data_IF_278305457408
#
_entry.id   IF_278305457408
#
_cell.length_a   1.000
_cell.length_b   1.000
_cell.length_c   1.000
_cell.angle_alpha   90.00
_cell.angle_beta   90.00
_cell.angle_gamma   90.00
#
_symmetry.space_group_name_H-M   'P 1'
#
loop_
_entity.id
_entity.type
_entity.pdbx_description
1 polymer ?
#
# COMPACT_ATOMS: atom_id res chain seq x y z
N UNK A 1 -5.13 -10.68 15.52
CA UNK A 1 -5.03 -12.11 14.82
C UNK A 1 -5.01 -10.99 13.38
N UNK A 2 -4.09 -11.95 12.28
CA UNK A 2 -3.95 -11.33 10.97
C UNK A 2 -4.95 -11.59 10.24
N UNK A 3 -5.25 -10.70 9.66
CA UNK A 3 -6.53 -11.26 8.63
C UNK A 3 -6.11 -10.25 7.31
N UNK A 4 -6.39 -11.06 5.81
CA UNK A 4 -6.01 -10.40 4.48
C UNK A 4 -6.84 -9.04 3.91
N UNK A 5 -8.20 -8.41 4.69
CA UNK A 5 -8.81 -7.48 4.57
C UNK A 5 -8.66 -6.40 5.43
N UNK A 6 -7.67 -7.01 6.50
CA UNK A 6 -6.92 -5.63 6.98
C UNK A 6 -6.85 -4.31 6.13
N UNK A 7 -6.99 -3.13 6.98
CA UNK A 7 -6.65 -1.77 5.89
C UNK A 7 -5.22 -1.58 5.98
N UNK A 8 -4.14 -1.67 4.39
CA UNK A 8 -2.82 -0.93 4.97
C UNK A 8 -2.70 0.61 4.92
N UNK A 9 -2.78 1.07 5.68
CA UNK A 9 -2.51 3.24 5.31
C UNK A 9 -0.88 3.12 4.81
N UNK A 10 -0.64 3.21 3.74
CA UNK A 10 0.86 3.53 3.47
C UNK A 10 0.97 5.12 3.00
N UNK A 11 1.64 5.77 3.68
CA UNK A 11 2.33 6.89 3.63
C UNK A 11 3.08 7.06 2.22
N UNK A 12 2.47 8.25 1.41
CA UNK A 12 3.23 8.26 0.39
C UNK A 12 4.93 8.80 0.32
N UNK A 13 5.61 9.03 1.49
CA UNK A 13 6.59 8.97 1.73
C UNK A 13 7.45 7.52 1.54
N UNK A 14 6.50 6.67 2.31
CA UNK A 14 7.28 4.77 1.78
C UNK A 14 6.88 4.65 0.83
N UNK A 15 5.54 5.15 -0.40
CA UNK A 15 5.68 4.87 -1.19
C UNK A 15 7.00 4.98 -2.49
N UNK A 16 7.25 6.55 -2.27
CA UNK A 16 8.16 7.23 -3.31
C UNK A 16 9.47 7.02 -2.56
N UNK A 17 9.98 6.19 -1.74
CA UNK A 17 11.38 5.77 -1.22
C UNK A 17 11.83 5.09 -2.24
N UNK A 18 12.45 5.75 -2.86
CA UNK A 18 14.05 4.67 -4.00
C UNK A 18 14.84 4.44 -2.95
N UNK A 19 15.58 2.96 -3.88
CA UNK A 19 16.73 2.21 -3.46
C UNK A 19 16.47 1.22 -1.92
N UNK A 20 14.90 0.96 -1.83
CA UNK A 20 14.52 0.04 -0.89
C UNK A 20 15.11 -1.51 -1.75
N UNK A 21 16.18 -1.71 -1.43
CA UNK A 21 16.29 -3.31 -2.46
C UNK A 21 15.71 -4.12 -1.54
N UNK A 22 14.40 -4.60 -1.76
CA UNK A 22 12.88 -5.05 -0.82
C UNK A 22 12.82 -5.93 -1.88
N UNK A 23 12.93 -7.51 -1.69
CA UNK A 23 12.37 -8.44 -1.88
C UNK A 23 10.48 -8.32 -1.93
N UNK A 24 10.05 -9.37 -2.55
CA UNK A 24 8.68 -9.57 -2.99
C UNK A 24 7.82 -9.89 -1.42
N UNK A 25 8.81 -10.73 -0.85
CA UNK A 25 8.37 -11.05 0.81
C UNK A 25 8.96 -10.28 1.70
N UNK A 26 9.65 -8.87 1.59
CA UNK A 26 9.32 -8.49 2.59
C UNK A 26 8.89 -6.93 2.32
N UNK A 27 8.39 -6.91 1.13
CA UNK A 27 7.71 -5.86 0.79
C UNK A 27 6.06 -6.14 1.50
N UNK A 28 5.80 -7.65 0.68
CA UNK A 28 4.89 -8.36 2.51
C UNK A 28 4.51 -8.27 3.45
N UNK A 29 5.99 -8.15 3.75
CA UNK A 29 6.31 -8.07 5.85
C UNK A 29 5.78 -6.59 5.78
N UNK A 30 6.46 -5.38 5.34
CA UNK A 30 5.89 -4.17 5.54
C UNK A 30 4.45 -4.12 5.27
N UNK A 31 3.84 -4.36 4.23
CA UNK A 31 2.49 -4.61 4.31
C UNK A 31 1.74 -5.11 5.42
N UNK A 32 2.27 -6.22 5.85
CA UNK A 32 1.70 -6.80 7.34
C UNK A 32 1.60 -6.13 8.38
N UNK A 33 3.28 -5.31 8.25
CA UNK A 33 3.31 -4.53 9.22
C UNK A 33 2.40 -3.51 9.51
N UNK A 34 2.10 -3.11 8.49
CA UNK A 34 1.55 -1.59 8.37
C UNK A 34 -0.24 -1.89 8.72
N UNK A 35 -0.28 -2.84 8.29
CA UNK A 35 -1.91 -3.25 8.56
C UNK A 35 -2.18 -3.06 9.95
N UNK A 36 -1.32 -3.56 10.52
CA UNK A 36 -1.02 -3.98 12.40
C UNK A 36 -0.97 -2.38 13.26
N UNK A 37 -0.51 -1.15 12.72
CA UNK A 37 0.11 -0.29 13.15
C UNK A 37 -1.53 0.71 13.23
N UNK A 38 -1.45 1.61 13.73
CA UNK A 38 -2.45 2.84 13.84
C UNK A 38 -1.67 3.53 13.66
N UNK A 39 -1.59 4.62 12.59
CA UNK A 39 -1.52 5.66 12.10
C UNK A 39 -1.59 6.95 13.17
N UNK A 40 -2.16 6.83 13.76
CA UNK A 40 -2.67 7.72 14.80
C UNK A 40 -2.03 7.42 16.25
N UNK A 41 -1.61 6.25 16.63
CA UNK A 41 -0.66 6.01 17.70
C UNK A 41 0.19 5.29 17.76
N UNK A 42 1.37 5.74 18.29
CA UNK A 42 2.65 5.91 17.89
C UNK A 42 2.90 4.50 19.18
N UNK A 43 1.99 4.47 19.74
CA UNK A 43 2.16 3.11 20.96
C UNK A 43 2.29 1.39 20.25
N UNK A 44 1.37 1.71 18.99
CA UNK A 44 1.47 0.54 17.76
C UNK A 44 2.35 0.13 17.17
N UNK A 45 3.50 1.22 17.10
CA UNK A 45 4.74 0.72 16.60
C UNK A 45 5.56 -0.56 16.67
N UNK A 46 5.58 -1.18 18.04
CA UNK A 46 5.58 -2.11 17.99
C UNK A 46 4.39 -3.55 17.71
N UNK A 47 4.79 -4.20 16.64
CA UNK A 47 4.15 -5.00 16.14
C UNK A 47 4.54 -6.35 16.33
N UNK A 48 3.53 -7.31 16.93
CA UNK A 48 3.66 -9.32 17.04
C UNK A 48 2.75 -9.65 16.27
N UNK A 49 3.22 -10.80 15.67
CA UNK A 49 2.60 -11.71 14.90
C UNK A 49 2.90 -13.02 14.74
N UNK A 50 2.31 -14.35 14.66
CA UNK A 50 2.67 -15.53 14.70
C UNK A 50 3.53 -15.99 13.60
N UNK A 51 4.28 -16.56 12.70
CA UNK A 51 4.94 -17.53 11.62
C UNK A 51 3.95 -18.12 11.39
N UNK A 52 2.80 -19.12 12.19
CA UNK A 52 1.27 -19.98 11.79
C UNK A 52 0.93 -18.45 10.55
N UNK A 53 0.43 -17.79 11.66
CA UNK A 53 -0.81 -16.32 10.83
C UNK A 53 0.18 -15.57 9.59
N UNK A 54 0.98 -15.61 9.36
CA UNK A 54 2.03 -15.15 8.13
C UNK A 54 1.88 -15.85 7.04
N UNK A 55 2.38 -17.08 7.44
CA UNK A 55 2.05 -18.42 6.65
C UNK A 55 1.02 -18.52 5.87
N UNK A 56 -0.49 -18.75 6.88
CA UNK A 56 -1.85 -18.60 6.63
C UNK A 56 -2.31 -17.52 5.63
N UNK A 57 -1.56 -16.33 5.83
CA UNK A 57 -1.96 -15.17 5.13
C UNK A 57 -1.44 -15.34 3.34
N UNK A 58 -0.31 -15.69 3.83
CA UNK A 58 0.25 -15.69 2.43
C UNK A 58 0.26 -17.22 1.69
N UNK A 59 -0.86 -17.69 2.26
CA UNK A 59 -1.16 -19.15 1.57
C UNK A 59 0.18 -20.01 1.53
N UNK A 60 0.96 -20.21 2.29
CA UNK A 60 2.03 -21.35 2.35
C UNK A 60 2.32 -22.39 3.26
N UNK A 61 2.55 -23.46 3.87
CA UNK A 61 2.75 -24.41 4.27
C UNK A 61 3.90 -23.47 5.48
N UNK A 62 3.59 -23.56 6.97
CA UNK A 62 4.53 -23.63 8.04
C UNK A 62 6.08 -24.08 7.90
N UNK A 63 5.82 -24.93 7.52
CA UNK A 63 6.90 -25.99 7.46
C UNK A 63 7.45 -25.50 6.10
N UNK A 64 7.41 -24.86 5.30
CA UNK A 64 8.00 -24.15 4.29
C UNK A 64 8.96 -22.86 4.62
N UNK A 65 8.39 -22.08 5.58
CA UNK A 65 9.29 -20.98 6.46
C UNK A 65 10.43 -21.22 7.57
N UNK A 66 11.06 -22.56 7.27
CA UNK A 66 12.23 -22.60 8.19
C UNK A 66 12.47 -21.41 8.88
N UNK A 67 12.89 -21.64 9.81
CA UNK A 67 13.98 -20.66 11.30
C UNK A 67 14.92 -19.91 10.12
N UNK A 68 15.56 -20.75 9.57
CA UNK A 68 16.88 -20.09 8.53
C UNK A 68 16.53 -19.00 7.90
N UNK A 69 15.22 -19.40 6.99
CA UNK A 69 14.86 -19.52 6.08
C UNK A 69 14.42 -17.44 6.30
N UNK A 70 13.32 -17.85 7.64
CA UNK A 70 13.14 -16.40 8.15
C UNK A 70 14.24 -15.33 8.44
N UNK A 71 15.04 -16.28 9.19
CA UNK A 71 16.47 -15.36 9.73
C UNK A 71 16.61 -14.49 8.43
N UNK A 72 16.93 -15.36 7.26
CA UNK A 72 17.47 -14.43 6.17
C UNK A 72 16.82 -13.54 5.72
N UNK A 73 14.72 -13.75 5.60
CA UNK A 73 14.38 -12.80 5.07
C UNK A 73 14.23 -10.66 6.07
N UNK A 74 14.40 -11.44 7.87
CA UNK A 74 14.41 -10.18 8.61
C UNK A 74 15.54 -9.81 8.61
N UNK A 75 17.04 -10.27 8.49
CA UNK A 75 18.21 -9.64 8.11
C UNK A 75 18.57 -9.30 7.02
N UNK A 76 17.72 -9.69 5.99
CA UNK A 76 17.48 -8.41 4.46
C UNK A 76 16.63 -7.49 5.14
N UNK A 77 15.52 -7.87 5.19
CA UNK A 77 14.30 -6.65 5.41
C UNK A 77 15.20 -5.53 6.64
N UNK A 78 15.81 -5.61 7.02
CA UNK A 78 16.59 -5.01 8.43
C UNK A 78 17.75 -4.52 8.03
N UNK A 79 18.62 -4.89 6.96
CA UNK A 79 19.95 -3.80 6.39
C UNK A 79 19.27 -3.48 5.29
N UNK A 80 18.50 -3.70 4.50
CA UNK A 80 17.77 -2.85 3.07
C UNK A 80 16.99 -2.14 3.14
N UNK A 81 16.36 -2.09 4.41
CA UNK A 81 15.31 -0.77 4.61
C UNK A 81 15.63 0.69 5.79
N UNK A 82 17.50 1.03 4.60
CA UNK A 82 17.88 2.27 5.13
C UNK A 82 17.35 2.83 3.98
N UNK A 83 16.98 4.07 5.08
CA UNK A 83 16.42 5.74 3.74
C UNK A 83 17.54 6.46 4.22
N UNK A 84 17.37 7.94 3.59
CA UNK A 84 18.43 8.82 3.44
C UNK A 84 17.02 10.07 3.17
N UNK A 85 17.91 11.02 4.12
CA UNK A 85 17.00 12.18 4.13
C UNK A 85 18.51 12.86 4.12
N UNK A 86 18.45 13.87 2.76
CA UNK A 86 19.18 14.68 2.46
C UNK A 86 18.67 16.13 2.28
N UNK A 87 19.99 17.06 3.28
CA UNK A 87 19.79 18.63 2.79
C UNK A 87 20.59 18.83 1.20
N UNK A 88 19.79 19.10 0.55
CA UNK A 88 20.28 19.55 -0.67
C UNK A 88 21.44 20.99 -0.79
N UNK A 89 20.79 21.81 0.20
CA UNK A 89 21.75 23.06 0.14
C UNK A 89 22.93 22.94 1.18
N UNK A 90 22.90 21.66 2.03
CA UNK A 90 24.02 21.92 2.75
C UNK A 90 24.89 20.75 2.56
N UNK A 91 24.81 20.09 1.55
CA UNK A 91 25.25 18.86 1.01
C UNK A 91 25.53 17.75 2.23
N UNK A 92 24.13 17.80 3.52
CA UNK A 92 24.15 16.89 4.82
C UNK A 92 23.49 15.95 3.98
N UNK A 93 23.84 14.46 4.95
CA UNK A 93 22.63 13.44 4.39
C UNK A 93 22.81 12.83 5.77
N UNK A 94 21.61 12.22 5.73
CA UNK A 94 21.51 11.07 7.58
C UNK A 94 20.58 9.33 6.79
N UNK A 95 21.28 8.43 7.48
CA UNK A 95 20.77 7.42 6.92
C UNK A 95 19.84 6.79 8.16
N UNK A 96 18.89 6.49 7.88
CA UNK A 96 17.68 6.10 9.12
C UNK A 96 17.38 4.65 8.46
N UNK A 97 17.66 3.72 9.55
CA UNK A 97 16.36 2.30 9.56
C UNK A 97 15.13 2.61 9.28
N UNK A 98 14.56 1.84 8.47
CA UNK A 98 13.05 1.66 8.95
C UNK A 98 12.61 0.95 10.11
N UNK A 99 13.25 0.17 10.42
CA UNK A 99 12.87 -1.03 11.28
C UNK A 99 13.91 -0.64 12.36
N UNK A 100 14.05 -0.53 14.02
CA UNK A 100 15.26 -0.93 15.04
C UNK A 100 14.99 -2.31 15.09
N UNK A 101 13.97 -2.63 15.33
CA UNK A 101 13.99 -4.75 15.56
C UNK A 101 13.45 -5.39 14.51
N UNK A 102 13.86 -6.02 14.77
CA UNK A 102 13.33 -7.10 13.81
C UNK A 102 13.71 -8.82 14.16
N UNK A 103 12.83 -9.24 15.12
CA UNK A 103 12.92 -10.32 15.84
C UNK A 103 12.52 -11.70 15.43
N UNK A 104 12.65 -12.89 15.88
CA UNK A 104 11.43 -13.94 16.22
C UNK A 104 11.81 -14.75 17.00
N UNK A 105 11.64 -14.79 17.83
CA UNK A 105 11.39 -15.76 19.66
C UNK A 105 10.75 -16.86 19.03
N UNK A 106 11.64 -18.23 19.00
CA UNK A 106 11.26 -19.43 18.69
C UNK A 106 10.29 -19.94 19.50
N UNK A 107 10.65 -19.64 20.68
CA UNK A 107 9.68 -19.84 21.92
C UNK A 107 7.93 -19.83 21.76
N UNK A 108 7.67 -18.62 21.41
CA UNK A 108 6.09 -18.45 21.17
C UNK A 108 5.97 -18.51 19.64
N UNK A 109 7.44 -18.76 18.45
CA UNK A 109 7.01 -18.59 17.83
C UNK A 109 6.74 -17.26 16.75
N UNK A 110 6.80 -16.17 17.70
CA UNK A 110 6.38 -14.51 17.20
C UNK A 110 7.46 -14.19 16.52
N UNK A 111 6.73 -13.24 15.10
CA UNK A 111 7.97 -12.26 14.51
C UNK A 111 7.18 -11.26 15.32
N UNK A 112 8.17 -10.46 15.65
CA UNK A 112 8.71 -8.84 16.05
C UNK A 112 9.56 -7.81 15.09
N UNK A 113 8.43 -6.73 15.04
CA UNK A 113 9.19 -5.64 14.32
C UNK A 113 8.49 -4.55 15.07
N UNK A 114 9.40 -3.60 14.90
CA UNK A 114 9.24 -2.04 15.51
C UNK A 114 9.82 -1.18 14.69
N UNK A 115 9.18 -0.40 14.17
CA UNK A 115 10.00 0.94 13.25
C UNK A 115 10.76 1.66 14.15
N UNK A 116 12.22 2.43 13.36
CA UNK A 116 13.18 3.35 13.84
C UNK A 116 12.48 4.35 14.45
N UNK A 117 13.31 4.89 15.62
CA UNK A 117 12.98 5.70 16.67
C UNK A 117 12.90 7.16 16.00
N UNK A 118 13.55 7.51 14.93
CA UNK A 118 14.11 8.87 14.49
C UNK A 118 12.82 9.80 14.19
N UNK A 119 12.64 10.30 14.80
CA UNK A 119 11.20 11.23 14.04
C UNK A 119 11.05 11.61 12.44
N UNK A 120 12.17 11.44 11.92
CA UNK A 120 11.84 11.37 10.24
C UNK A 120 11.16 9.70 9.90
N UNK A 121 11.86 8.39 10.94
CA UNK A 121 11.32 7.69 10.37
C UNK A 121 9.73 7.22 10.72
N UNK A 122 9.60 7.78 11.98
CA UNK A 122 8.25 7.55 11.98
C UNK A 122 7.12 8.63 11.99
N UNK A 123 7.84 9.94 11.11
CA UNK A 123 6.56 10.49 10.14
C UNK A 123 5.94 9.57 9.21
N UNK A 124 7.01 8.67 8.69
CA UNK A 124 6.46 7.89 7.55
C UNK A 124 5.49 6.80 8.06
N UNK A 125 5.43 6.43 9.02
CA UNK A 125 4.63 5.76 9.56
C UNK A 125 3.32 6.13 10.70
N UNK A 126 3.45 7.40 11.18
CA UNK A 126 2.37 8.19 12.07
C UNK A 126 2.51 9.09 12.09
N UNK A 127 2.48 10.27 11.48
CA UNK A 127 2.38 11.57 10.96
C UNK A 127 1.91 11.74 9.01
N UNK A 128 1.30 10.24 8.64
CA UNK A 128 0.69 10.25 7.08
C UNK A 128 0.01 11.04 6.84
N UNK A 129 -0.76 11.78 7.84
CA UNK A 129 -1.71 12.72 6.91
C UNK A 129 -0.73 14.06 6.39
N UNK A 130 0.24 14.30 7.06
CA UNK A 130 0.52 15.66 6.36
C UNK A 130 1.84 15.18 5.05
N UNK A 131 2.15 14.06 4.78
CA UNK A 131 2.74 13.50 3.58
C UNK A 131 1.87 13.10 2.52
N UNK A 132 0.15 13.16 2.82
CA UNK A 132 -0.12 12.28 2.20
C UNK A 132 -0.15 10.69 2.67
N UNK A 133 -1.36 9.70 1.80
CA UNK A 133 -1.13 8.04 2.27
C UNK A 133 -2.30 7.51 1.18
N UNK A 134 -2.19 6.49 0.71
CA UNK A 134 -3.02 5.64 0.37
C UNK A 134 -3.79 4.46 0.95
N UNK A 135 -5.02 3.95 1.16
CA UNK A 135 -5.64 3.09 2.02
C UNK A 135 -5.82 1.87 0.76
N UNK A 136 -5.38 0.47 1.45
CA UNK A 136 -6.23 -0.37 0.33
C UNK A 136 -5.91 -1.57 1.32
N UNK A 137 -6.94 -2.85 1.25
CA UNK A 137 -6.79 -4.31 1.41
C UNK A 137 -6.02 -4.73 1.62
N UNK A 138 -5.18 -5.02 2.76
CA UNK A 138 -3.69 -6.13 2.91
C UNK A 138 -3.68 -6.97 1.70
N UNK A 139 -4.66 -7.98 1.43
CA UNK A 139 -5.22 -8.94 0.25
C UNK A 139 -4.58 -8.21 -0.84
N UNK A 140 -5.00 -7.10 -1.59
CA UNK A 140 -4.46 -6.92 -3.17
C UNK A 140 -2.62 -6.80 -3.35
N UNK A 141 -2.09 -6.46 -2.15
CA UNK A 141 -0.39 -6.84 -1.89
C UNK A 141 -0.16 -8.15 -1.93
N UNK A 142 -0.57 -8.98 -1.19
CA UNK A 142 -0.39 -10.23 -0.65
C UNK A 142 -0.65 -10.94 -2.02
N UNK A 143 -1.53 -11.05 -2.54
CA UNK A 143 -2.16 -11.96 -4.18
C UNK A 143 -0.92 -11.51 -4.90
N UNK A 144 -0.06 -10.34 -5.04
CA UNK A 144 1.12 -10.60 -6.01
C UNK A 144 1.85 -11.19 -6.48
N UNK A 145 2.65 -11.86 -7.18
CA UNK A 145 3.14 -12.29 -7.15
C UNK A 145 4.80 -11.62 -7.80
N UNK A 146 4.38 -10.45 -8.23
CA UNK A 146 6.15 -9.41 -8.64
C UNK A 146 6.06 -8.04 -7.82
N UNK A 147 7.51 -7.62 -7.67
CA UNK A 147 7.80 -6.48 -6.88
C UNK A 147 7.16 -5.62 -7.87
N UNK A 148 7.19 -5.79 -9.25
CA UNK A 148 6.54 -4.45 -10.40
C UNK A 148 5.61 -4.75 -10.09
N UNK A 149 4.52 -5.18 -10.07
CA UNK A 149 2.96 -5.63 -9.50
C UNK A 149 3.01 -4.81 -8.41
N UNK A 150 3.31 -5.12 -7.40
CA UNK A 150 3.03 -3.97 -6.20
C UNK A 150 3.43 -2.71 -6.44
N UNK A 151 4.57 -2.36 -7.27
CA UNK A 151 5.04 -1.00 -7.27
C UNK A 151 4.13 -0.47 -8.13
N UNK A 152 3.53 -1.42 -9.48
CA UNK A 152 2.58 -0.22 -10.13
C UNK A 152 0.92 -0.45 -9.14
N UNK A 153 1.02 -1.39 -8.95
CA UNK A 153 -0.59 -1.39 -7.85
C UNK A 153 -0.33 0.01 -7.16
N UNK A 154 0.65 0.43 -6.09
CA UNK A 154 0.31 1.50 -5.59
C UNK A 154 0.86 2.59 -6.24
N UNK A 155 1.16 2.87 -7.42
CA UNK A 155 1.42 3.71 -8.30
C UNK A 155 0.19 4.23 -9.06
N UNK A 156 -0.65 2.89 -9.31
CA UNK A 156 -2.44 3.40 -9.79
C UNK A 156 -3.02 3.50 -8.94
N UNK A 157 -2.95 3.44 -7.87
CA UNK A 157 -3.88 3.92 -6.40
C UNK A 157 -3.58 5.40 -5.86
N UNK A 158 -2.32 5.90 -6.36
CA UNK A 158 -1.64 7.05 -6.06
C UNK A 158 -2.61 7.82 -7.12
N UNK A 159 -2.34 7.30 -8.54
CA UNK A 159 -2.77 8.28 -9.57
C UNK A 159 -4.20 8.16 -9.69
N UNK A 160 -5.09 7.43 -9.10
CA UNK A 160 -6.70 6.79 -8.93
C UNK A 160 -8.01 7.82 -9.60
N UNK A 161 -7.41 8.77 -8.95
CA UNK A 161 -8.50 10.43 -8.78
C UNK A 161 -8.25 10.92 -10.26
N UNK A 162 -7.08 10.34 -10.83
CA UNK A 162 -7.35 11.35 -12.43
C UNK A 162 -8.34 10.30 -13.42
N UNK A 163 -8.31 9.11 -13.39
CA UNK A 163 -9.10 8.04 -14.19
C UNK A 163 -8.41 8.13 -15.27
N UNK A 164 -7.78 9.24 -15.79
CA UNK A 164 -6.75 8.83 -17.35
C UNK A 164 -5.66 9.67 -17.12
N UNK A 165 -4.39 9.56 -17.56
CA UNK A 165 -3.15 10.00 -17.23
C UNK A 165 -1.96 9.58 -18.16
N UNK A 166 -1.38 10.36 -18.50
CA UNK A 166 -0.06 10.24 -19.33
C UNK A 166 1.10 10.39 -18.42
N UNK A 167 2.53 9.25 -18.60
CA UNK A 167 3.36 9.30 -17.95
C UNK A 167 4.49 8.80 -19.13
N UNK A 168 5.95 10.00 -19.20
CA UNK A 168 6.52 9.52 -19.90
C UNK A 168 7.33 8.22 -19.52
N UNK A 169 7.78 7.53 -20.71
CA UNK A 169 8.38 6.10 -20.72
C UNK A 169 9.40 6.25 -19.41
N UNK A 170 10.48 7.02 -19.35
CA UNK A 170 11.72 6.98 -19.02
C UNK A 170 11.60 7.42 -17.36
N UNK A 171 10.59 8.50 -16.89
CA UNK A 171 10.21 8.89 -15.65
C UNK A 171 9.47 7.44 -15.15
N UNK A 172 8.46 6.38 -16.09
CA UNK A 172 7.81 5.10 -15.55
C UNK A 172 9.10 4.22 -15.06
N UNK A 173 10.34 4.22 -15.96
CA UNK A 173 11.79 3.40 -15.80
C UNK A 173 11.96 3.31 -14.26
N UNK A 174 12.49 5.06 -14.48
CA UNK A 174 13.39 5.44 -13.30
C UNK A 174 12.15 5.76 -11.71
N UNK A 175 11.22 6.38 -12.05
CA UNK A 175 10.62 6.95 -10.85
C UNK A 175 10.03 5.78 -10.07
N UNK A 176 9.39 4.51 -11.13
CA UNK A 176 8.24 3.67 -10.57
C UNK A 176 8.69 2.40 -10.37
N UNK A 177 9.28 2.02 -11.69
CA UNK A 177 9.91 0.46 -11.50
C UNK A 177 11.55 0.25 -11.44
N UNK A 178 12.10 1.69 -11.17
CA UNK A 178 13.81 1.44 -11.20
C UNK A 178 14.64 0.24 -11.71
N UNK A 179 14.21 0.29 -12.86
CA UNK A 179 14.56 -0.65 -14.03
C UNK A 179 15.79 0.03 -15.02
N UNK A 180 15.67 1.65 -15.14
CA UNK A 180 16.53 2.21 -15.37
C UNK A 180 18.14 1.71 -16.45
N UNK A 181 18.72 1.49 -15.33
CA UNK A 181 20.17 0.64 -15.10
C UNK A 181 20.08 -0.90 -15.92
N UNK A 182 18.57 -1.54 -16.18
CA UNK A 182 18.84 -2.79 -16.56
C UNK A 182 18.94 -2.24 -18.41
N UNK A 183 19.70 -2.97 -19.02
CA UNK A 183 20.01 -2.93 -20.27
C UNK A 183 18.93 -3.59 -21.11
N UNK A 184 18.51 -4.37 -20.52
CA UNK A 184 17.55 -5.37 -21.77
C UNK A 184 15.82 -4.32 -21.58
N UNK A 185 15.93 -3.90 -20.59
CA UNK A 185 14.83 -3.02 -20.63
C UNK A 185 14.88 -1.19 -20.87
N UNK A 186 15.92 -1.19 -21.62
CA UNK A 186 15.97 -0.33 -22.77
C UNK A 186 15.31 -0.42 -23.92
N UNK A 187 14.61 -1.44 -24.36
CA UNK A 187 13.97 -1.36 -25.17
C UNK A 187 12.13 -1.57 -24.53
N UNK A 188 11.30 -0.61 -25.24
CA UNK A 188 10.09 -0.97 -25.03
C UNK A 188 9.53 -2.41 -25.25
N UNK A 189 9.98 -2.89 -26.22
CA UNK A 189 9.70 -4.43 -26.34
C UNK A 189 9.49 -5.45 -25.39
N UNK A 190 10.65 -5.26 -24.34
CA UNK A 190 11.36 -6.19 -23.12
C UNK A 190 10.07 -5.70 -22.38
N UNK A 191 10.52 -4.18 -21.94
CA UNK A 191 9.63 -3.65 -20.36
C UNK A 191 8.06 -4.32 -20.45
N UNK A 192 7.56 -4.00 -22.05
CA UNK A 192 6.20 -4.45 -21.84
C UNK A 192 5.91 -5.89 -21.63
N UNK A 193 6.68 -6.50 -22.40
CA UNK A 193 6.15 -8.03 -22.60
C UNK A 193 6.68 -8.70 -20.86
N UNK A 194 7.74 -8.24 -20.30
CA UNK A 194 8.34 -8.99 -19.05
C UNK A 194 7.82 -7.88 -18.00
N UNK A 195 7.47 -6.98 -18.13
CA UNK A 195 6.75 -6.08 -17.00
C UNK A 195 5.46 -5.81 -17.02
N UNK A 196 5.28 -5.02 -17.98
CA UNK A 196 4.13 -3.97 -18.22
C UNK A 196 3.32 -5.15 -18.04
N UNK A 197 2.74 -6.17 -19.28
CA UNK A 197 1.41 -6.88 -19.55
C UNK A 197 1.49 -7.44 -18.63
N UNK A 198 2.45 -8.40 -18.46
CA UNK A 198 1.93 -9.24 -16.93
C UNK A 198 1.98 -9.13 -15.64
N UNK A 199 2.34 -7.60 -15.02
CA UNK A 199 1.95 -7.27 -14.11
C UNK A 199 0.87 -6.59 -14.18
N UNK A 200 -0.09 -5.95 -14.89
CA UNK A 200 -1.33 -5.25 -14.97
C UNK A 200 -2.20 -6.31 -15.59
N UNK A 201 -2.03 -7.33 -16.19
CA UNK A 201 -2.59 -8.55 -15.90
C UNK A 201 -3.20 -8.96 -14.31
N UNK A 202 -1.93 -9.40 -14.06
CA UNK A 202 -2.38 -9.27 -12.79
C UNK A 202 -2.68 -8.82 -11.38
N UNK A 203 -2.47 -7.35 -11.43
CA UNK A 203 -2.96 -6.53 -10.88
C UNK A 203 -5.11 -6.24 -11.11
N UNK A 204 -4.94 -6.58 -12.63
CA UNK A 204 -6.74 -6.72 -13.11
C UNK A 204 -7.47 -7.84 -12.76
N UNK A 205 -6.47 -8.93 -12.65
CA UNK A 205 -6.82 -10.42 -12.17
C UNK A 205 -7.04 -10.72 -10.84
N UNK A 206 -6.11 -10.00 -9.59
CA UNK A 206 -6.71 -10.46 -8.32
C UNK A 206 -6.16 -9.02 -7.60
N UNK A 207 -6.45 -7.98 -8.03
CA UNK A 207 -6.52 -6.33 -6.86
C UNK A 207 -8.26 -6.03 -7.21
N UNK A 208 -8.60 -4.90 -6.28
CA UNK A 208 -9.67 -3.98 -6.91
C UNK A 208 -9.80 -3.21 -7.71
N UNK A 209 -8.13 -3.13 -8.37
CA UNK A 209 -8.54 -2.08 -9.84
C UNK A 209 -8.46 -2.99 -11.19
N UNK A 210 -9.27 -2.07 -11.89
CA UNK A 210 -9.07 -2.47 -13.55
C UNK A 210 -8.15 -1.26 -14.34
N UNK A 211 -7.03 -1.52 -15.37
CA UNK A 211 -6.46 -0.81 -15.45
C UNK A 211 -6.15 -0.80 -16.92
N UNK A 212 -6.35 -0.23 -18.18
CA UNK A 212 -6.12 -0.22 -19.08
C UNK A 212 -4.96 0.79 -19.67
N UNK A 213 -4.19 0.47 -20.70
CA UNK A 213 -2.56 1.74 -21.36
C UNK A 213 -2.59 1.82 -22.61
N UNK A 214 -2.17 2.44 -23.14
CA UNK A 214 -1.81 2.27 -24.32
C UNK A 214 -0.38 3.32 -24.66
N UNK A 215 0.34 2.66 -26.27
CA UNK A 215 1.46 3.47 -25.83
C UNK A 215 1.51 4.40 -26.73
N UNK A 216 2.35 5.71 -26.63
CA UNK A 216 2.04 6.89 -27.48
C UNK A 216 3.66 6.88 -27.80
N UNK A 217 3.67 6.99 -29.40
CA UNK A 217 4.76 7.16 -30.37
C UNK A 217 5.16 8.45 -30.70
N UNK A 218 6.46 8.78 -30.31
CA UNK A 218 7.23 10.00 -30.76
C UNK A 218 8.08 9.78 -32.27
N UNK A 219 7.60 9.85 -33.42
CA UNK A 219 8.67 9.66 -34.23
C UNK A 219 8.50 8.16 -34.27
N UNK A 220 9.58 6.84 -34.54
CA UNK A 220 9.53 5.87 -34.20
C UNK A 220 9.91 5.20 -32.93
N UNK A 221 9.78 5.35 -32.12
CA UNK A 221 9.80 5.30 -30.89
C UNK A 221 8.86 5.10 -29.85
N UNK A 222 8.73 4.35 -29.10
CA UNK A 222 7.07 4.77 -27.62
C UNK A 222 8.36 6.00 -26.89
N UNK A 223 7.34 7.03 -26.49
CA UNK A 223 7.82 8.17 -25.40
C UNK A 223 7.07 8.35 -24.26
N UNK A 224 5.52 7.73 -24.67
CA UNK A 224 4.62 8.12 -23.04
C UNK A 224 3.78 6.72 -23.42
N UNK A 225 3.21 6.27 -21.96
CA UNK A 225 2.46 5.70 -22.03
C UNK A 225 0.65 6.00 -21.30
N UNK A 226 -0.21 6.11 -21.84
CA UNK A 226 -1.67 6.60 -21.24
C UNK A 226 -1.98 5.87 -20.47
N UNK A 227 -2.02 5.48 -19.26
CA UNK A 227 -3.13 4.76 -18.17
C UNK A 227 -4.42 5.32 -18.26
N UNK A 228 -5.33 4.49 -18.10
CA UNK A 228 -6.66 4.72 -17.38
C UNK A 228 -7.11 3.55 -16.06
N UNK A 229 -7.46 4.14 -15.07
CA UNK A 229 -7.63 3.41 -13.55
C UNK A 229 -8.94 3.42 -13.48
N UNK A 230 -9.71 2.61 -13.13
CA UNK A 230 -11.03 2.78 -12.13
C UNK A 230 -10.77 1.27 -11.25
N UNK A 231 -11.80 1.64 -10.17
CA UNK A 231 -12.53 0.37 -8.99
C UNK A 231 -13.50 -0.22 -9.94
N UNK A 232 -12.91 -1.92 -9.88
CA UNK A 232 -13.60 -2.91 -10.08
C UNK A 232 -15.20 -2.30 -9.04
N UNK A 233 -16.51 -2.21 -9.70
CA UNK A 233 -18.11 -2.53 -8.61
C UNK A 233 -17.99 -3.23 -7.41
N UNK A 234 -17.75 -2.48 -6.23
CA UNK A 234 -17.70 -3.31 -5.53
C UNK A 234 -19.15 -4.62 -4.81
N UNK A 235 -19.83 -4.29 -5.91
CA UNK A 235 -20.75 -5.34 -5.64
C UNK A 235 -20.64 -7.17 -6.23
N UNK A 236 -19.27 -7.22 -7.39
CA UNK A 236 -18.76 -8.72 -7.46
C UNK A 236 -17.67 -9.56 -6.18
N UNK A 237 -17.42 -8.00 -5.34
CA UNK A 237 -16.32 -8.23 -4.50
C UNK A 237 -16.73 -8.91 -2.94
N UNK A 238 -18.79 -8.25 -2.70
CA UNK A 238 -19.38 -8.19 -1.82
C UNK A 238 -20.19 -9.77 -2.04
N UNK A 239 -20.38 -9.53 -3.43
CA UNK A 239 -20.96 -11.19 -3.82
C UNK A 239 -20.13 -12.88 -3.69
N UNK A 240 -18.81 -12.72 -3.60
CA UNK A 240 -17.82 -13.53 -3.51
C UNK A 240 -17.96 -14.93 -2.24
N UNK A 241 -18.09 -14.02 -1.03
CA UNK A 241 -18.03 -14.91 -0.09
C UNK A 241 -18.54 -14.17 1.53
N UNK A 242 -19.32 -12.92 1.59
CA UNK A 242 -20.37 -12.25 2.42
C UNK A 242 -21.59 -12.43 2.26
N UNK A 243 -22.59 -13.33 2.76
CA UNK A 243 -23.86 -13.32 3.03
C UNK A 243 -24.23 -12.06 3.47
N UNK A 244 -25.10 -11.41 2.79
CA UNK A 244 -25.82 -10.08 3.24
C UNK A 244 -25.84 -10.26 5.40
N UNK A 245 -25.87 -11.30 5.89
CA UNK A 245 -25.67 -12.05 7.65
C UNK A 245 -24.70 -11.44 8.04
N UNK A 246 -23.45 -11.45 7.42
CA UNK A 246 -22.18 -11.03 7.63
C UNK A 246 -21.59 -9.60 7.62
N UNK A 247 -22.76 -8.84 7.22
CA UNK A 247 -22.41 -7.47 7.65
C UNK A 247 -22.43 -7.03 8.92
N UNK A 248 -21.41 -6.30 9.90
CA UNK A 248 -21.85 -5.59 10.78
C UNK A 248 -23.37 -4.49 10.87
N UNK A 249 -24.03 -4.64 11.27
CA UNK A 249 -25.21 -3.30 11.36
C UNK A 249 -24.49 -2.42 12.06
N UNK A 250 -23.74 -1.33 12.06
CA UNK A 250 -23.23 -0.26 12.12
C UNK A 250 -23.92 0.75 12.39
N UNK A 251 -24.30 1.48 13.59
CA UNK A 251 -24.70 2.61 13.39
C UNK A 251 -24.83 3.73 12.33
N UNK A 252 -25.69 3.89 11.53
CA UNK A 252 -25.30 5.49 10.80
C UNK A 252 -25.62 6.49 11.28
N UNK A 253 -25.68 6.83 12.84
CA UNK A 253 -25.21 8.13 13.33
C UNK A 253 -23.77 8.20 14.24
N UNK A 254 -22.70 7.40 13.96
CA UNK A 254 -21.19 7.50 14.58
C UNK A 254 -20.79 8.40 14.55
N UNK A 255 -20.07 9.08 15.23
CA UNK A 255 -19.08 10.35 14.95
C UNK A 255 -18.11 9.80 15.40
N UNK A 256 -16.65 10.56 14.26
CA UNK A 256 -15.41 10.38 14.12
C UNK A 256 -15.00 9.78 15.23
N UNK A 257 -14.95 10.49 16.23
CA UNK A 257 -14.39 9.71 17.67
C UNK A 257 -14.86 8.90 18.29
N UNK A 258 -15.75 8.63 18.11
CA UNK A 258 -16.36 6.71 18.47
C UNK A 258 -15.72 5.98 17.47
N UNK A 259 -15.60 6.31 16.05
CA UNK A 259 -15.15 5.43 15.26
C UNK A 259 -13.49 4.68 15.56
N UNK A 260 -12.94 6.43 15.94
CA UNK A 260 -11.38 5.92 16.30
C UNK A 260 -11.14 5.50 17.54
N UNK A 261 -12.22 5.72 18.61
CA UNK A 261 -11.87 5.19 19.85
C UNK A 261 -12.39 3.57 19.83
N UNK A 262 -13.27 3.67 19.48
CA UNK A 262 -14.04 2.27 20.17
C UNK A 262 -13.72 1.26 19.09
N UNK A 263 -13.31 1.41 17.85
CA UNK A 263 -13.23 0.41 16.86
C UNK A 263 -11.77 -0.20 16.26
N UNK A 264 -11.14 -1.58 16.31
CA UNK A 264 -10.25 -1.41 16.29
C UNK A 264 -10.04 -1.22 15.16
N UNK A 265 -8.72 -0.40 14.67
CA UNK A 265 -8.31 0.25 13.56
C UNK A 265 -8.30 -1.24 12.28
N UNK A 266 -8.50 -1.02 11.24
CA UNK A 266 -8.39 -1.77 10.34
C UNK A 266 -9.33 -3.03 10.34
N UNK A 267 -10.23 -2.88 11.17
CA UNK A 267 -11.05 -4.11 11.30
C UNK A 267 -12.12 -4.20 10.28
N UNK A 268 -12.98 -5.18 10.49
CA UNK A 268 -14.27 -5.03 8.70
C UNK A 268 -15.02 -3.60 9.83
N UNK A 269 -15.81 -3.48 10.97
CA UNK A 269 -16.29 -3.19 11.38
C UNK A 269 -15.93 -1.42 11.24
N UNK A 270 -14.40 -1.22 11.19
CA UNK A 270 -13.88 0.49 11.34
C UNK A 270 -13.86 0.39 10.07
N UNK A 271 -13.78 -0.17 8.74
CA UNK A 271 -13.07 0.30 7.47
C UNK A 271 -15.11 0.83 7.11
N UNK A 272 -16.10 -0.20 7.32
CA UNK A 272 -17.54 0.06 6.61
C UNK A 272 -17.94 1.73 7.74
N UNK A 273 -17.79 1.61 8.92
CA UNK A 273 -17.81 3.07 9.69
C UNK A 273 -16.84 3.91 8.72
N UNK A 274 -15.49 3.98 8.67
CA UNK A 274 -15.16 5.29 8.26
C UNK A 274 -15.54 5.15 7.00
N UNK A 275 -16.22 4.34 5.80
CA UNK A 275 -16.74 4.39 4.07
C UNK A 275 -18.14 5.16 4.55
N UNK A 276 -18.79 4.69 5.45
CA UNK A 276 -20.16 5.43 6.07
C UNK A 276 -20.07 7.04 6.28
N UNK A 277 -19.00 7.06 7.01
CA UNK A 277 -18.64 8.81 7.35
C UNK A 277 -18.38 9.80 6.35
N UNK A 278 -17.16 9.28 5.77
CA UNK A 278 -16.91 9.69 4.52
C UNK A 278 -17.82 9.99 3.86
N UNK A 279 -18.71 8.85 2.85
CA UNK A 279 -19.72 9.04 2.35
C UNK A 279 -20.69 10.04 3.06
N UNK A 280 -21.07 10.01 3.98
CA UNK A 280 -22.27 10.98 4.52
C UNK A 280 -21.22 12.97 4.88
N UNK A 281 -20.09 12.71 5.12
CA UNK A 281 -19.90 13.95 4.76
C UNK A 281 -19.26 14.59 3.57
N UNK A 282 -19.17 13.53 2.50
CA UNK A 282 -18.61 14.39 0.97
C UNK A 282 -20.20 14.66 0.53
N UNK A 283 -21.45 13.84 0.82
CA UNK A 283 -22.73 14.52 0.45
C UNK A 283 -23.14 15.70 1.13
N UNK A 284 -22.82 15.76 2.68
CA UNK A 284 -23.09 16.88 3.01
C UNK A 284 -22.70 18.19 3.02
N UNK A 285 -20.73 17.74 2.07
CA UNK A 285 -20.42 19.11 1.25
C UNK A 285 -20.82 19.65 0.32
N UNK A 286 -20.98 18.40 -0.71
CA UNK A 286 -21.95 18.64 -2.10
C UNK A 286 -22.89 19.85 -1.56
N UNK A 287 -24.00 19.13 -1.07
CA UNK A 287 -24.93 20.20 -0.90
C UNK A 287 -25.13 21.47 -0.06
N UNK A 288 -23.86 21.42 0.59
CA UNK A 288 -23.45 22.77 1.09
C UNK A 288 -23.14 23.60 -0.04
N UNK A 289 -21.98 23.10 -0.79
CA UNK A 289 -21.77 23.68 -2.47
C UNK A 289 -22.99 24.20 -3.39
N UNK A 290 -23.90 22.84 -3.55
CA UNK A 290 -25.04 23.58 -4.29
C UNK A 290 -25.92 24.92 -3.57
N UNK A 291 -26.14 24.32 -1.95
CA UNK A 291 -26.67 25.41 -1.40
C UNK A 291 -26.38 26.93 -1.73
N UNK A 292 -25.29 26.84 -2.08
CA UNK A 292 -24.13 28.28 -1.83
C UNK A 292 -24.48 28.69 -3.61
N UNK A 293 -24.27 27.89 -4.25
CA UNK A 293 -24.51 28.15 -5.96
C UNK A 293 -25.72 28.99 -6.26
N UNK A 294 -27.05 28.09 -5.31
CA UNK A 294 -28.15 28.54 -5.78
C UNK A 294 -28.95 29.42 -4.62
N UNK A 295 -27.68 30.62 -3.90
CA UNK A 295 -27.62 31.57 -3.43
C UNK A 295 -29.29 31.28 -2.54
N UNK A 296 -29.09 30.09 -1.86
CA UNK A 296 -29.73 29.90 -0.55
C UNK A 296 -29.09 30.11 1.15
N UNK A 297 -27.85 29.89 1.30
CA UNK A 297 -26.93 30.31 2.30
C UNK A 297 -25.80 31.11 1.65
N UNK A 298 -25.42 32.39 2.29
CA UNK A 298 -24.01 32.92 1.95
C UNK A 298 -22.64 32.44 3.10
#
# INVERSE_FOLDING_TARGET
MLNENNLVSKSKTIIDLKNLDLNLQELKVLDVYLSKINPKNIDTAKVRFTKKEYCDLISVNSNWLKTKRLSKYLQHLFNNSVVEWLDDEQENFKLHHLFEEAEYDKTTQEIILECGRSDYVRSMFFDINTCGYIKYALKNTLYLKSTYSIKLYLYFLQNRFRKKWKIALEELKENILEVSDIETYSQYKFLNAYILKPSIKEINEKTNLEIKYFSIKKGNRIHTLEFTCHFKDTNELINGEFKEKDIPSISSNLTWDEIENDMEYGSLEYVIAEIQYTFKSVNKKEELVLRQEKGLIK
#
